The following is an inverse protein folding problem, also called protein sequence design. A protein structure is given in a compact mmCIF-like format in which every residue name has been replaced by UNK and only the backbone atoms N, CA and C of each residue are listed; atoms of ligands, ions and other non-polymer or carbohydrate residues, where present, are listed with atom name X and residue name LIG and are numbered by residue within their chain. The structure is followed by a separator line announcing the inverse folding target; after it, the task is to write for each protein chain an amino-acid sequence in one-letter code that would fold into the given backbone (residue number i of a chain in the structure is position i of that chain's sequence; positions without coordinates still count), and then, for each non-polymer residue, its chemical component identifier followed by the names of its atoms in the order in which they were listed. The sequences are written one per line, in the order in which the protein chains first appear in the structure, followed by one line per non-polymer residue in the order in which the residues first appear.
data_IF_252187101091
#
_entry.id   IF_252187101091
#
_cell.length_a   1.000
_cell.length_b   1.000
_cell.length_c   1.000
_cell.angle_alpha   90.00
_cell.angle_beta   90.00
_cell.angle_gamma   90.00
#
_symmetry.space_group_name_H-M   'P 1'
#
loop_
_entity.id
_entity.type
_entity.pdbx_description
1 polymer ?
#
# COMPACT_ATOMS: atom_id res chain seq x y z
N UNK A 1 -13.84 -11.41 36.12
CA UNK A 1 -13.84 -11.96 34.35
C UNK A 1 -13.31 -11.69 33.54
N UNK A 2 -11.91 -12.04 33.02
CA UNK A 2 -11.18 -11.47 31.96
C UNK A 2 -12.11 -11.85 31.02
N UNK A 3 -12.96 -10.66 30.67
CA UNK A 3 -13.39 -10.98 28.62
C UNK A 3 -12.39 -11.13 27.87
N UNK A 4 -12.44 -12.50 27.04
CA UNK A 4 -11.15 -13.10 26.15
C UNK A 4 -12.19 -11.97 25.14
N UNK A 5 -11.63 -10.63 24.37
CA UNK A 5 -12.23 -10.04 23.43
C UNK A 5 -11.58 -11.42 22.63
N UNK A 6 -12.50 -12.01 21.33
CA UNK A 6 -12.25 -12.48 20.47
C UNK A 6 -11.85 -11.68 19.00
N UNK A 7 -10.56 -11.17 19.20
CA UNK A 7 -9.46 -10.11 18.08
C UNK A 7 -9.30 -10.98 16.66
N UNK A 8 -10.00 -10.22 15.04
CA UNK A 8 -10.07 -10.55 14.17
C UNK A 8 -9.39 -9.62 13.12
N UNK A 9 -9.38 -9.82 12.09
CA UNK A 9 -8.35 -8.96 11.23
C UNK A 9 -9.31 -9.12 10.07
N UNK A 10 -9.07 -7.44 9.26
CA UNK A 10 -10.43 -7.42 8.28
C UNK A 10 -9.79 -7.91 6.82
N UNK A 11 -10.25 -8.34 6.04
CA UNK A 11 -10.21 -8.72 4.66
C UNK A 11 -10.74 -8.44 3.78
N UNK A 12 -10.94 -8.04 2.50
CA UNK A 12 -11.42 -6.93 1.57
C UNK A 12 -12.02 -8.48 0.52
N UNK A 13 -13.29 -8.12 0.96
CA UNK A 13 -14.28 -8.85 -0.12
C UNK A 13 -13.77 -9.35 -1.44
N UNK A 14 -13.14 -8.48 -2.55
CA UNK A 14 -13.05 -7.86 -3.68
C UNK A 14 -11.02 -7.86 -3.58
N UNK A 15 -10.64 -7.79 -4.56
CA UNK A 15 -9.29 -7.89 -4.80
C UNK A 15 -8.78 -6.04 -4.96
N UNK A 16 -9.55 -5.29 -4.12
CA UNK A 16 -9.04 -3.65 -3.90
C UNK A 16 -7.89 -3.58 -2.82
N UNK A 17 -7.98 -4.83 -1.73
CA UNK A 17 -7.39 -4.47 -0.79
C UNK A 17 -8.28 -3.32 0.17
N UNK A 18 -9.21 -3.05 0.54
CA UNK A 18 -10.16 -2.57 1.16
C UNK A 18 -11.43 -3.16 1.49
N UNK A 19 -10.98 -2.93 2.56
CA UNK A 19 -12.98 -3.39 3.26
C UNK A 19 -13.76 -2.52 3.38
N UNK A 20 -14.83 -2.39 2.89
CA UNK A 20 -16.11 -1.59 3.10
C UNK A 20 -16.61 -1.75 4.67
N UNK A 21 -16.70 -0.92 5.34
CA UNK A 21 -17.42 -0.84 6.65
C UNK A 21 -18.68 0.45 6.91
N UNK A 22 -19.38 -0.04 7.70
CA UNK A 22 -20.61 1.37 8.15
C UNK A 22 -19.93 1.32 9.13
N UNK A 23 -19.80 2.85 9.59
CA UNK A 23 -19.35 3.77 11.00
C UNK A 23 -20.34 3.61 11.80
N UNK A 24 -20.69 3.74 12.75
CA UNK A 24 -21.93 3.64 13.80
C UNK A 24 -21.28 4.54 14.83
N UNK A 25 -22.31 5.69 15.63
CA UNK A 25 -23.65 5.77 14.95
C UNK A 25 -24.19 6.32 13.49
N UNK A 26 -23.49 7.18 12.97
CA UNK A 26 -22.89 8.52 11.79
C UNK A 26 -23.42 7.75 10.27
N UNK A 27 -23.40 5.92 10.02
CA UNK A 27 -23.55 5.25 9.36
C UNK A 27 -22.89 5.51 7.92
N UNK A 28 -21.69 6.62 8.14
CA UNK A 28 -20.61 6.87 6.81
C UNK A 28 -20.04 5.75 6.51
N UNK A 29 -20.21 5.17 5.23
CA UNK A 29 -19.46 4.32 4.84
C UNK A 29 -17.75 4.81 5.00
N UNK A 30 -16.73 3.93 5.53
CA UNK A 30 -15.25 4.05 5.16
C UNK A 30 -14.75 2.45 4.92
N UNK A 31 -13.23 2.83 4.66
CA UNK A 31 -12.26 1.65 3.86
C UNK A 31 -11.82 1.35 4.74
N UNK A 32 -11.27 0.26 5.15
CA UNK A 32 -10.62 0.00 6.19
C UNK A 32 -9.14 -1.41 5.15
N UNK A 33 -8.08 -0.67 5.41
CA UNK A 33 -6.87 -1.73 4.85
C UNK A 33 -7.42 -3.25 5.32
N UNK A 34 -6.69 -4.28 4.23
CA UNK A 34 -6.82 -5.54 5.10
C UNK A 34 -5.62 -5.64 6.35
N UNK A 35 -5.94 -6.59 6.99
CA UNK A 35 -5.25 -7.14 8.25
C UNK A 35 -5.10 -5.92 9.20
N UNK A 36 -6.07 -5.10 8.88
CA UNK A 36 -6.56 -3.78 10.29
C UNK A 36 -7.69 -4.82 11.39
N UNK A 37 -7.03 -4.72 12.45
CA UNK A 37 -7.03 -5.15 13.72
C UNK A 37 -8.17 -4.62 14.49
N UNK A 38 -9.74 -5.90 14.65
CA UNK A 38 -10.59 -5.67 15.22
C UNK A 38 -11.03 -6.40 16.28
N UNK A 39 -12.77 -6.25 17.08
CA UNK A 39 -12.76 -7.30 17.87
C UNK A 39 -14.39 -6.73 17.74
N UNK A 40 -14.59 -7.79 17.85
CA UNK A 40 -16.26 -8.39 17.88
C UNK A 40 -16.93 -7.84 19.21
N UNK A 41 -18.10 -6.50 18.83
CA UNK A 41 -18.60 -6.34 20.33
C UNK A 41 -19.78 -6.42 20.25
N UNK A 42 -20.95 -6.80 19.08
CA UNK A 42 -22.45 -7.61 19.13
C UNK A 42 -22.26 -8.13 17.51
N UNK A 43 -23.10 -9.16 17.82
CA UNK A 43 -23.70 -9.81 16.55
C UNK A 43 -25.30 -9.92 16.81
N UNK A 44 -25.60 -9.18 15.54
CA UNK A 44 -27.84 -9.08 14.94
C UNK A 44 -28.03 -9.47 13.63
N UNK A 45 -28.50 -8.53 13.48
CA UNK A 45 -28.65 -8.29 11.79
C UNK A 45 -27.19 -8.63 11.15
N UNK A 46 -26.44 -7.39 11.86
CA UNK A 46 -24.86 -7.01 11.52
C UNK A 46 -24.45 -7.45 12.25
N UNK A 47 -22.69 -7.37 12.31
CA UNK A 47 -21.52 -7.64 12.71
C UNK A 47 -21.06 -6.11 13.65
N UNK A 48 -21.44 -6.40 14.65
CA UNK A 48 -20.68 -4.31 14.93
C UNK A 48 -19.67 -5.61 15.71
N UNK A 49 -17.95 -4.50 15.62
CA UNK A 49 -16.88 -4.58 16.14
C UNK A 49 -16.24 -2.86 16.36
N UNK A 50 -15.36 -3.02 16.90
CA UNK A 50 -14.53 -1.69 17.36
C UNK A 50 -13.39 -1.98 16.31
N UNK A 51 -12.73 -0.82 15.91
CA UNK A 51 -11.40 -1.23 15.13
C UNK A 51 -10.68 -0.84 16.28
N UNK A 52 -9.46 -2.06 16.33
CA UNK A 52 -8.55 -1.51 17.19
C UNK A 52 -7.11 -0.74 16.77
N UNK A 53 -7.04 -0.45 15.53
CA UNK A 53 -5.64 0.07 15.02
C UNK A 53 -5.90 1.16 14.02
N UNK A 54 -5.08 1.85 13.57
CA UNK A 54 -4.57 2.66 12.68
C UNK A 54 -5.70 3.91 12.70
N UNK A 55 -6.04 4.94 11.81
CA UNK A 55 -6.77 5.98 11.21
C UNK A 55 -8.43 6.21 12.02
N UNK A 56 -9.14 5.08 12.40
CA UNK A 56 -10.45 4.39 12.44
C UNK A 56 -9.76 3.90 13.73
N UNK A 57 -9.02 3.85 14.77
CA UNK A 57 -9.01 3.16 16.18
C UNK A 57 -9.97 4.10 16.90
N UNK A 58 -10.58 3.51 17.60
CA UNK A 58 -11.79 3.53 18.63
C UNK A 58 -12.74 3.41 18.16
N UNK A 59 -12.82 3.75 16.54
CA UNK A 59 -14.61 3.66 15.89
C UNK A 59 -15.11 2.45 15.88
N UNK A 60 -16.40 2.57 16.49
CA UNK A 60 -17.42 1.40 16.46
C UNK A 60 -17.55 1.26 14.60
N UNK A 61 -17.95 -0.07 14.38
CA UNK A 61 -18.40 -0.48 12.80
C UNK A 61 -19.38 -1.29 12.54
N UNK A 62 -19.59 -1.81 11.74
CA UNK A 62 -20.51 -2.81 11.12
C UNK A 62 -20.21 -3.02 9.60
N UNK A 63 -20.47 -4.29 9.52
CA UNK A 63 -20.60 -5.13 8.01
C UNK A 63 -21.73 -6.04 8.31
N UNK A 64 -22.80 -6.74 7.29
CA UNK A 64 -23.38 -7.46 6.43
C UNK A 64 -23.27 -8.57 7.22
N UNK A 65 -23.94 -9.66 8.55
CA UNK A 65 -23.62 -10.64 8.62
C UNK A 65 -23.11 -11.63 7.93
N UNK A 66 -23.64 -11.67 6.48
CA UNK A 66 -23.19 -12.92 5.52
C UNK A 66 -21.75 -12.44 5.05
N UNK A 67 -21.27 -11.14 5.65
CA UNK A 67 -20.29 -10.94 4.45
C UNK A 67 -18.78 -11.75 6.04
N UNK A 68 -19.50 -12.02 7.36
CA UNK A 68 -18.69 -11.95 8.07
C UNK A 68 -17.45 -12.88 7.86
N UNK A 69 -17.61 -13.51 7.80
CA UNK A 69 -16.77 -15.07 7.30
C UNK A 69 -15.25 -14.64 6.41
N UNK A 70 -15.90 -13.75 5.31
CA UNK A 70 -14.84 -13.36 4.72
C UNK A 70 -14.59 -12.63 4.52
N UNK A 71 -14.94 -11.38 5.25
CA UNK A 71 -14.28 -10.31 5.66
C UNK A 71 -13.40 -9.86 7.22
N UNK A 72 -13.61 -10.81 8.17
CA UNK A 72 -13.46 -11.10 9.56
C UNK A 72 -12.66 -12.06 9.64
N UNK A 73 -11.54 -12.04 9.69
CA UNK A 73 -10.56 -13.75 8.97
C UNK A 73 -9.89 -13.55 10.66
N UNK A 74 -9.56 -15.06 11.42
CA UNK A 74 -8.37 -15.20 12.38
C UNK A 74 -7.05 -15.80 11.84
N UNK A 75 -6.49 -15.03 11.41
CA UNK A 75 -4.84 -15.11 11.17
C UNK A 75 -3.88 -14.57 12.01
N UNK A 76 -2.64 -15.25 11.93
CA UNK A 76 -1.79 -14.53 12.61
C UNK A 76 -0.83 -13.69 11.49
N UNK A 77 -0.93 -12.57 12.32
CA UNK A 77 0.14 -11.14 11.29
C UNK A 77 1.38 -11.38 12.01
N UNK A 78 2.19 -11.35 10.41
CA UNK A 78 3.86 -10.92 11.31
C UNK A 78 4.12 -9.88 11.83
N UNK A 79 5.46 -9.68 12.00
CA UNK A 79 5.65 -8.53 12.93
C UNK A 79 6.42 -7.98 12.46
N UNK A 80 6.84 -7.51 11.34
CA UNK A 80 7.28 -6.44 10.29
C UNK A 80 7.85 -6.86 9.07
N UNK A 81 7.51 -6.53 8.12
CA UNK A 81 8.32 -6.53 6.69
C UNK A 81 9.47 -6.12 6.72
N UNK A 82 10.67 -6.94 5.52
CA UNK A 82 11.77 -6.27 5.60
C UNK A 82 12.04 -6.51 3.88
N UNK A 83 12.55 -5.41 3.56
CA UNK A 83 12.53 -5.07 2.01
C UNK A 83 14.07 -4.47 1.63
N UNK A 84 14.65 -5.24 0.86
CA UNK A 84 15.90 -4.54 0.84
C UNK A 84 16.01 -3.97 -0.81
N UNK A 85 16.07 -2.99 -1.48
CA UNK A 85 16.74 -2.53 -2.32
C UNK A 85 18.26 -2.26 -3.02
N UNK A 86 18.95 -2.86 -4.09
CA UNK A 86 19.98 -2.97 -4.07
C UNK A 86 20.28 -2.39 -5.44
N UNK A 87 20.61 -1.29 -5.68
CA UNK A 87 21.11 -0.12 -7.30
C UNK A 87 21.40 -0.66 -8.04
N UNK A 88 20.94 -0.76 -9.47
CA UNK A 88 21.95 -1.34 -10.12
C UNK A 88 22.36 -0.54 -10.96
N UNK A 89 21.47 0.75 -11.34
CA UNK A 89 21.94 2.12 -12.29
C UNK A 89 20.99 2.51 -13.06
N UNK A 90 21.25 3.51 -13.39
CA UNK A 90 20.88 4.17 -14.35
C UNK A 90 20.28 3.76 -15.75
N UNK A 91 19.21 3.68 -16.55
CA UNK A 91 19.08 2.60 -18.20
C UNK A 91 18.19 3.34 -18.26
N UNK A 92 17.98 3.96 -19.96
CA UNK A 92 16.72 4.33 -20.58
C UNK A 92 15.97 3.02 -20.90
N UNK A 93 14.81 2.87 -20.67
CA UNK A 93 13.91 2.62 -20.66
C UNK A 93 12.05 2.53 -21.00
N UNK A 94 12.03 2.53 -22.26
CA UNK A 94 10.13 2.66 -22.66
C UNK A 94 9.22 1.28 -21.96
N UNK A 95 8.31 1.99 -21.29
CA UNK A 95 7.32 1.49 -20.51
C UNK A 95 6.26 1.10 -21.56
N UNK A 96 5.89 -0.50 -21.79
CA UNK A 96 5.34 -1.00 -23.08
C UNK A 96 3.64 -0.69 -22.49
N UNK A 97 3.71 -0.68 -21.19
CA UNK A 97 1.90 -0.77 -20.78
C UNK A 97 1.53 0.88 -21.26
N UNK A 98 2.45 1.47 -20.91
CA UNK A 98 1.96 3.13 -20.89
C UNK A 98 2.06 3.46 -22.53
N UNK A 99 2.27 2.98 -23.07
CA UNK A 99 2.15 3.18 -25.24
C UNK A 99 2.38 4.76 -25.34
N UNK A 100 3.11 5.32 -24.47
CA UNK A 100 3.07 7.16 -24.37
C UNK A 100 4.26 7.31 -25.68
N UNK A 101 5.21 6.44 -25.97
CA UNK A 101 6.12 6.64 -26.83
C UNK A 101 7.51 6.94 -26.43
N UNK A 102 7.15 6.94 -24.54
CA UNK A 102 8.38 7.90 -24.24
C UNK A 102 9.47 6.93 -23.82
N UNK A 103 10.89 7.13 -23.51
CA UNK A 103 12.20 6.99 -22.88
C UNK A 103 12.30 7.08 -21.51
N UNK A 104 12.26 6.60 -20.61
CA UNK A 104 12.57 7.16 -19.34
C UNK A 104 13.77 6.62 -18.74
N UNK A 105 14.22 7.77 -18.06
CA UNK A 105 15.76 7.52 -17.48
C UNK A 105 15.51 6.62 -16.46
N UNK A 106 15.55 5.75 -16.19
CA UNK A 106 14.94 4.80 -14.94
C UNK A 106 16.30 4.45 -14.30
N UNK A 107 16.29 4.45 -12.63
CA UNK A 107 17.75 4.21 -11.49
C UNK A 107 16.57 2.45 -11.04
N UNK A 108 17.36 1.70 -12.09
CA UNK A 108 17.04 0.53 -11.84
C UNK A 108 17.91 0.09 -10.43
N UNK A 109 16.63 -1.15 -9.71
CA UNK A 109 17.34 -1.64 -8.40
C UNK A 109 16.43 -3.65 -8.60
N UNK A 110 16.93 -3.79 -7.82
CA UNK A 110 16.55 -5.23 -7.15
C UNK A 110 15.99 -5.43 -6.12
N UNK A 111 14.75 -5.19 -5.64
CA UNK A 111 13.99 -5.59 -4.71
C UNK A 111 14.09 -7.01 -3.85
N UNK A 112 14.74 -7.25 -3.20
CA UNK A 112 14.39 -8.48 -2.44
C UNK A 112 13.50 -8.51 -0.98
N UNK A 113 12.53 -9.41 -0.37
CA UNK A 113 11.61 -9.29 0.07
C UNK A 113 11.28 -10.66 0.39
N UNK A 114 11.00 -11.45 1.59
CA UNK A 114 10.47 -13.01 1.56
C UNK A 114 10.80 -14.16 0.69
N UNK A 115 12.25 -13.79 0.32
CA UNK A 115 13.17 -14.61 -0.45
C UNK A 115 12.13 -14.88 -1.90
N UNK A 116 12.03 -13.77 -2.26
CA UNK A 116 11.59 -13.52 -3.65
C UNK A 116 12.13 -12.10 -3.85
N UNK A 117 12.61 -12.08 -5.51
CA UNK A 117 13.45 -11.06 -5.75
C UNK A 117 12.37 -9.82 -7.06
N UNK A 118 12.17 -8.86 -7.28
CA UNK A 118 11.47 -8.12 -8.01
C UNK A 118 12.15 -6.67 -8.42
N UNK A 119 12.20 -6.97 -10.25
CA UNK A 119 12.55 -5.09 -10.64
C UNK A 119 11.81 -4.14 -10.21
N UNK A 120 12.66 -3.50 -9.47
CA UNK A 120 11.82 -2.07 -9.58
C UNK A 120 12.85 -0.81 -9.91
N UNK A 121 11.89 0.04 -10.18
CA UNK A 121 12.85 1.91 -10.33
C UNK A 121 12.27 2.66 -9.11
N UNK A 122 13.20 3.26 -8.76
CA UNK A 122 13.77 4.44 -7.27
C UNK A 122 13.53 5.97 -8.28
N UNK A 123 13.62 5.69 -9.67
CA UNK A 123 13.75 7.07 -9.77
C UNK A 123 13.70 6.99 -11.56
N UNK A 124 12.38 7.85 -12.18
CA UNK A 124 12.35 8.25 -14.01
C UNK A 124 13.09 9.19 -14.37
N UNK A 125 14.12 9.89 -13.57
CA UNK A 125 14.44 11.31 -14.11
C UNK A 125 13.64 12.18 -15.03
N UNK A 126 11.92 12.38 -13.88
CA UNK A 126 10.94 13.33 -15.01
C UNK A 126 10.74 14.47 -14.02
N UNK A 127 9.83 15.36 -14.72
CA UNK A 127 9.08 15.96 -14.10
C UNK A 127 7.28 16.10 -13.67
N UNK A 128 7.14 16.27 -12.49
CA UNK A 128 5.53 16.05 -12.30
C UNK A 128 5.21 17.07 -11.45
N UNK A 129 4.38 17.24 -10.94
CA UNK A 129 3.14 18.62 -10.52
C UNK A 129 2.98 17.75 -8.66
N UNK A 130 3.67 18.60 -7.60
CA UNK A 130 3.68 18.22 -6.62
C UNK A 130 1.81 17.71 -5.92
N UNK A 131 1.22 17.24 -5.80
CA UNK A 131 -0.06 17.28 -5.41
C UNK A 131 0.09 16.32 -3.91
N UNK A 132 0.89 16.53 -3.08
CA UNK A 132 0.58 16.47 -1.36
C UNK A 132 0.09 17.35 -0.77
N UNK A 133 -1.01 17.80 -0.39
CA UNK A 133 -1.24 19.01 -0.04
C UNK A 133 -0.93 19.51 1.29
N UNK A 134 0.05 18.97 2.12
CA UNK A 134 1.26 18.87 2.88
C UNK A 134 2.59 19.58 2.61
N UNK A 135 3.04 19.57 1.05
CA UNK A 135 4.21 20.36 0.67
C UNK A 135 3.90 21.71 0.52
N UNK A 136 5.15 22.36 0.86
CA UNK A 136 5.02 23.65 0.95
C UNK A 136 5.28 24.36 -1.10
N UNK A 137 5.39 22.80 -1.61
CA UNK A 137 5.39 23.29 -3.14
C UNK A 137 4.29 22.68 -3.91
N UNK A 138 2.74 22.45 -2.96
CA UNK A 138 1.21 21.76 -3.69
C UNK A 138 1.48 22.54 -5.01
N UNK A 139 1.19 22.16 -6.21
CA UNK A 139 0.86 22.67 -7.37
C UNK A 139 1.68 23.02 -8.23
N UNK A 140 2.86 22.92 -8.03
CA UNK A 140 4.26 23.07 -8.58
C UNK A 140 5.06 21.92 -9.19
N UNK A 141 5.13 22.51 -10.21
CA UNK A 141 6.33 21.55 -10.94
C UNK A 141 7.71 21.34 -9.98
N UNK A 142 7.98 19.79 -9.96
CA UNK A 142 9.48 19.56 -9.14
C UNK A 142 9.72 18.22 -10.56
N UNK A 143 11.23 18.35 -9.70
CA UNK A 143 12.09 17.21 -10.61
C UNK A 143 11.75 16.09 -9.66
N UNK A 144 11.57 15.09 -10.27
CA UNK A 144 11.85 13.49 -9.08
C UNK A 144 13.24 13.09 -8.46
N UNK A 145 13.45 12.31 -7.37
CA UNK A 145 14.54 12.66 -6.40
C UNK A 145 14.23 10.92 -5.94
N UNK A 146 15.48 10.02 -5.99
CA UNK A 146 15.14 9.08 -5.26
C UNK A 146 15.35 9.18 -3.46
N UNK A 147 14.53 7.84 -3.03
CA UNK A 147 15.52 7.81 -1.61
C UNK A 147 16.40 8.04 -1.28
N UNK A 148 17.43 8.77 -0.63
CA UNK A 148 18.99 8.20 -0.50
C UNK A 148 18.90 7.00 0.15
N UNK A 149 20.24 6.11 0.20
CA UNK A 149 20.69 5.32 0.89
C UNK A 149 20.17 5.62 2.35
N UNK A 150 19.27 4.32 3.19
CA UNK A 150 19.20 4.48 4.18
C UNK A 150 18.18 3.47 4.44
N UNK A 151 17.70 3.36 5.89
CA UNK A 151 16.56 2.31 6.23
C UNK A 151 15.40 2.82 6.53
N UNK A 152 14.47 3.14 5.93
CA UNK A 152 13.04 3.89 6.20
C UNK A 152 11.81 2.97 7.07
N UNK A 153 11.33 3.62 7.17
CA UNK A 153 10.21 2.83 7.87
C UNK A 153 8.48 2.76 6.75
N UNK A 154 8.35 1.49 6.76
CA UNK A 154 6.96 1.85 5.00
C UNK A 154 5.25 1.70 6.33
N UNK A 155 4.99 2.32 6.23
CA UNK A 155 3.58 3.22 6.62
C UNK A 155 2.18 1.70 6.45
N UNK A 156 1.12 1.77 6.91
CA UNK A 156 0.30 1.19 6.42
C UNK A 156 -0.66 2.05 5.56
N UNK A 157 -1.15 1.72 4.36
CA UNK A 157 -1.68 2.97 3.89
C UNK A 157 -3.43 3.12 4.42
N UNK A 158 -3.49 4.04 4.29
CA UNK A 158 -4.72 5.12 4.77
C UNK A 158 -5.70 5.15 3.90
N UNK A 159 -4.95 4.90 2.96
CA UNK A 159 -6.68 5.62 2.05
C UNK A 159 -6.17 4.91 0.19
N UNK A 160 -6.87 4.94 -0.91
CA UNK A 160 -6.83 4.62 -2.24
C UNK A 160 -5.61 4.74 -2.86
N UNK A 161 -5.02 4.79 -3.52
CA UNK A 161 -4.40 5.91 -5.04
C UNK A 161 -6.17 5.87 -5.69
N UNK A 162 -5.77 6.96 -6.30
CA UNK A 162 -6.68 7.13 -8.03
C UNK A 162 -6.55 5.23 -9.09
N UNK A 163 -7.87 4.72 -8.88
CA UNK A 163 -7.41 4.09 -10.21
C UNK A 163 -7.25 4.34 -11.38
N UNK A 164 -7.68 5.58 -11.86
CA UNK A 164 -7.11 6.11 -13.30
C UNK A 164 -5.53 6.03 -13.29
N UNK A 165 -4.59 6.04 -11.98
CA UNK A 165 -2.89 6.12 -12.51
C UNK A 165 -2.53 4.22 -12.13
N UNK A 166 -3.76 3.40 -12.48
CA UNK A 166 -3.31 2.13 -12.50
C UNK A 166 -3.73 0.81 -12.61
N UNK A 167 -4.96 1.12 -13.29
CA UNK A 167 -5.95 0.27 -14.21
C UNK A 167 -5.56 -0.10 -15.63
N UNK A 168 -4.75 0.97 -16.28
CA UNK A 168 -4.30 0.41 -17.51
C UNK A 168 -2.88 -0.71 -17.32
N UNK A 169 -2.39 -1.02 -15.80
CA UNK A 169 -1.51 -1.84 -15.72
C UNK A 169 -1.98 -3.28 -15.59
N UNK A 170 -3.72 -3.45 -15.49
CA UNK A 170 -4.31 -4.61 -15.90
C UNK A 170 -4.81 -5.06 -17.19
N UNK A 171 -5.33 -3.72 -18.05
CA UNK A 171 -6.00 -3.99 -19.03
C UNK A 171 -5.27 -3.23 -20.26
N UNK A 172 -3.85 -2.94 -20.26
CA UNK A 172 -3.90 -2.33 -21.68
C UNK A 172 -2.44 -3.97 -21.85
N UNK A 173 -2.07 -3.77 -23.26
CA UNK A 173 -1.27 -4.78 -23.93
C UNK A 173 0.03 -4.32 -23.25
N UNK A 174 1.17 -5.60 -22.68
CA UNK A 174 1.88 -5.22 -21.87
C UNK A 174 1.96 -5.45 -20.68
N UNK A 175 0.39 -5.08 -19.87
CA UNK A 175 0.24 -5.25 -18.41
C UNK A 175 0.18 -6.62 -18.14
N UNK A 176 -0.43 -6.90 -17.08
CA UNK A 176 -0.91 -7.71 -16.08
C UNK A 176 -2.35 -7.88 -16.06
N UNK A 177 -2.94 -8.71 -16.67
CA UNK A 177 -4.72 -9.12 -16.44
C UNK A 177 -4.79 -9.20 -14.65
N UNK A 178 -3.63 -10.13 -14.28
CA UNK A 178 -3.92 -10.84 -12.84
C UNK A 178 -3.63 -9.88 -11.64
N UNK A 179 -3.33 -8.73 -12.17
CA UNK A 179 -2.75 -7.79 -11.23
C UNK A 179 -3.75 -7.36 -10.21
N UNK A 180 -3.75 -7.43 -8.89
CA UNK A 180 -4.84 -6.74 -7.96
C UNK A 180 -4.23 -5.56 -6.87
N UNK A 181 -4.48 -5.61 -6.10
CA UNK A 181 -4.46 -4.44 -5.05
C UNK A 181 -3.63 -3.08 -5.76
N UNK A 182 -3.88 -3.07 -7.02
CA UNK A 182 -2.78 -1.96 -7.56
C UNK A 182 -2.78 -0.58 -7.48
N UNK A 183 -4.45 0.27 -6.74
CA UNK A 183 -4.73 1.30 -5.70
C UNK A 183 -4.07 1.58 -4.61
N UNK A 184 -3.42 0.36 -3.88
CA UNK A 184 -2.60 0.37 -2.96
C UNK A 184 -1.41 0.52 -2.52
N UNK A 185 -1.35 1.74 -2.14
CA UNK A 185 0.45 2.23 -1.91
C UNK A 185 0.74 2.46 -0.35
N UNK A 186 1.88 2.38 -0.15
CA UNK A 186 2.20 2.36 1.10
C UNK A 186 3.46 3.41 1.08
N UNK A 187 2.72 4.44 2.17
CA UNK A 187 3.71 5.58 3.04
C UNK A 187 5.40 5.03 2.92
N UNK A 188 6.42 5.76 2.67
CA UNK A 188 7.63 5.51 3.14
C UNK A 188 7.75 6.79 4.23
N UNK A 189 7.90 6.52 5.89
CA UNK A 189 8.72 7.80 6.66
C UNK A 189 10.25 8.13 6.29
N UNK A 190 9.54 9.12 5.46
CA UNK A 190 11.10 10.35 5.25
C UNK A 190 10.84 11.56 5.29
N UNK A 191 11.28 11.99 6.62
CA UNK A 191 11.07 13.45 7.28
C UNK A 191 12.09 14.18 6.45
N UNK A 192 12.77 13.95 5.34
CA UNK A 192 13.81 15.06 5.02
C UNK A 192 12.91 16.06 3.93
N UNK A 193 12.09 16.06 3.30
CA UNK A 193 10.78 16.06 2.26
C UNK A 193 9.47 15.85 1.92
N UNK A 194 9.25 17.14 1.47
CA UNK A 194 7.54 16.62 1.62
C UNK A 194 7.30 15.95 0.47
N UNK A 195 8.37 15.02 -0.12
CA UNK A 195 7.95 14.43 -1.45
C UNK A 195 7.28 13.05 -0.12
N UNK A 196 5.63 12.61 -1.18
CA UNK A 196 5.08 11.54 -1.01
C UNK A 196 5.95 10.34 -1.50
N UNK A 197 7.18 9.37 -1.08
CA UNK A 197 7.28 8.49 -1.19
C UNK A 197 6.83 7.55 -0.70
N UNK A 198 6.52 6.46 -1.93
CA UNK A 198 6.19 5.31 -1.79
C UNK A 198 6.84 4.11 -1.61
N UNK A 199 6.15 2.45 -1.70
CA UNK A 199 6.41 1.57 -2.12
C UNK A 199 4.76 1.51 -2.70
N UNK A 200 4.86 1.14 -4.27
CA UNK A 200 3.61 0.91 -4.69
C UNK A 200 4.05 -0.12 -6.59
N UNK A 201 3.12 -0.19 -7.26
CA UNK A 201 3.09 -0.47 -8.34
C UNK A 201 3.30 0.35 -9.47
N UNK A 202 4.24 0.06 -10.39
CA UNK A 202 4.34 1.34 -11.76
C UNK A 202 5.33 1.17 -12.86
N UNK A 203 5.43 1.89 -13.91
CA UNK A 203 6.46 1.79 -14.60
C UNK A 203 7.25 3.31 -15.02
N UNK A 204 6.46 4.41 -13.57
CA UNK A 204 7.57 5.46 -14.03
C UNK A 204 7.04 6.01 -11.78
N UNK A 205 8.51 6.35 -11.95
CA UNK A 205 9.03 6.95 -10.19
C UNK A 205 9.49 7.97 -10.25
N UNK A 206 8.53 8.84 -8.92
CA UNK A 206 8.54 10.25 -8.71
C UNK A 206 9.88 10.55 -7.45
N UNK A 207 10.50 8.91 -7.47
CA UNK A 207 11.58 9.50 -6.14
C UNK A 207 11.00 8.13 -5.24
N UNK A 208 9.50 7.14 -5.83
CA UNK A 208 9.26 6.54 -4.97
C UNK A 208 9.62 5.35 -5.59
N UNK A 209 9.54 4.20 -3.88
CA UNK A 209 9.74 2.23 -4.70
C UNK A 209 8.70 1.57 -5.38
N UNK A 210 9.23 1.62 -6.62
CA UNK A 210 8.43 1.59 -7.79
C UNK A 210 8.69 -0.39 -8.25
N UNK A 211 7.35 -0.66 -8.19
CA UNK A 211 7.57 -2.35 -8.79
C UNK A 211 7.07 -2.48 -10.12
N UNK A 212 8.55 -2.38 -10.34
CA UNK A 212 8.20 -2.24 -12.21
C UNK A 212 7.82 -3.21 -13.09
N UNK A 213 8.35 -4.46 -12.28
CA UNK A 213 7.86 -5.99 -12.64
C UNK A 213 6.00 -6.50 -12.35
N UNK A 214 5.42 -6.14 -12.86
CA UNK A 214 3.94 -6.12 -12.38
C UNK A 214 3.65 -7.22 -11.58
N UNK A 215 3.48 -8.71 -12.10
CA UNK A 215 3.62 -10.12 -11.60
C UNK A 215 4.04 -10.20 -10.14
N UNK A 216 5.26 -9.41 -9.29
CA UNK A 216 5.89 -9.37 -8.35
C UNK A 216 4.79 -8.26 -7.13
N UNK A 217 4.31 -7.35 -7.83
CA UNK A 217 3.19 -6.67 -6.65
C UNK A 217 2.33 -7.38 -5.69
N UNK A 218 1.44 -8.54 -6.75
CA UNK A 218 0.62 -9.13 -5.83
C UNK A 218 1.25 -9.79 -4.29
N UNK A 219 2.62 -10.62 -4.35
CA UNK A 219 3.44 -11.27 -3.59
C UNK A 219 3.82 -10.29 -2.67
N UNK A 220 4.38 -8.99 -3.02
CA UNK A 220 5.11 -7.85 -2.42
C UNK A 220 3.88 -7.28 -1.42
N UNK A 221 2.78 -7.30 -2.12
CA UNK A 221 1.63 -6.16 -1.40
C UNK A 221 0.79 -7.36 -0.23
N UNK A 222 0.78 -8.57 -0.52
CA UNK A 222 0.26 -9.35 0.55
C UNK A 222 1.18 -9.93 1.40
N UNK A 223 2.72 -9.55 1.74
CA UNK A 223 3.96 -9.66 2.37
C UNK A 223 3.95 -8.41 3.14
N UNK A 224 3.89 -7.44 2.77
CA UNK A 224 3.64 -5.97 3.55
C UNK A 224 2.39 -6.19 4.23
N UNK A 225 1.37 -6.22 3.56
CA UNK A 225 -0.38 -5.70 4.24
C UNK A 225 -0.29 -6.90 5.59
N UNK A 226 0.29 -7.89 5.53
CA UNK A 226 -0.11 -9.11 6.57
C UNK A 226 0.81 -8.63 7.63
N UNK A 227 1.85 -8.23 8.03
CA UNK A 227 2.93 -7.31 8.72
C UNK A 227 2.44 -6.08 9.40
N UNK A 228 2.41 -5.70 10.58
CA UNK A 228 3.02 -4.86 11.38
C UNK A 228 3.90 -4.88 12.26
N UNK A 229 4.53 -3.96 12.30
CA UNK A 229 5.89 -3.81 13.06
C UNK A 229 5.62 -2.95 14.53
N UNK A 230 4.56 -2.69 14.77
CA UNK A 230 3.73 -1.47 16.28
C UNK A 230 2.79 -1.96 16.06
N UNK A 231 2.21 -2.06 17.64
CA UNK A 231 1.40 -1.97 18.22
C UNK A 231 0.02 -1.59 18.07
N UNK A 232 0.58 -0.46 17.02
CA UNK A 232 -0.74 0.80 16.87
C UNK A 232 -1.35 0.47 15.46
N UNK A 233 -0.46 -0.44 14.91
CA UNK A 233 -0.88 -0.86 13.24
C UNK A 233 -0.28 0.41 12.26
N UNK A 234 0.55 1.18 12.51
CA UNK A 234 0.89 2.64 11.46
C UNK A 234 1.43 1.98 10.83
N UNK A 235 2.56 0.59 11.17
CA UNK A 235 4.17 0.81 10.04
C UNK A 235 3.70 -1.05 9.59
N UNK A 236 4.04 -1.40 8.71
CA UNK A 236 3.89 -2.67 8.14
C UNK A 236 5.55 -3.03 8.11
N UNK A 237 6.33 -2.51 8.21
CA UNK A 237 8.08 -3.28 8.17
C UNK A 237 8.71 -1.95 7.54
N UNK A 238 10.15 -2.27 6.97
CA UNK A 238 10.64 -1.29 6.25
C UNK A 238 11.40 -1.41 5.33
N UNK A 239 12.07 -0.55 4.86
CA UNK A 239 12.64 -0.64 3.16
C UNK A 239 14.35 0.08 3.25
N UNK A 240 15.25 -0.82 2.96
CA UNK A 240 16.82 -0.35 2.95
C UNK A 240 16.87 -0.24 1.46
N UNK A 241 17.56 1.40 1.30
CA UNK A 241 17.96 1.52 0.24
C UNK A 241 19.42 1.62 -0.18
N UNK A 242 20.35 0.59 -0.69
CA UNK A 242 21.70 0.52 -0.98
C UNK A 242 22.18 0.68 -2.31
#
# INVERSE_FOLDING_TARGET
TTVTVKTLFAKSIDESGWLLVKLEPSGQRIALCEFTKVAITKEDTRVHFLILEGRYKGKAASLSKENKARCLVDVKRGSGAKLTAKIIGRKEERSVVRSDGRLYNQLWATLSFDGKTARITLDSDVDFREENPLSPYQGQIRHSAPLPKGTYKIKTPEAAGKEEYTSFYVTRPGGYPGLKYHTVWFGVDYAGNYYSSFVHVGNISEGCVTTYQLEMWNPLYLYLISNRSDPEGKYVGTITIE
#
